data_IF_568373747636
#
_entry.id   IF_568373747636
#
_cell.length_a   1.000
_cell.length_b   1.000
_cell.length_c   1.000
_cell.angle_alpha   90.00
_cell.angle_beta   90.00
_cell.angle_gamma   90.00
#
_symmetry.space_group_name_H-M   'P 1'
#
loop_
_entity.id
_entity.type
_entity.pdbx_description
1 polymer ?
#
# COMPACT_ATOMS: atom_id res chain seq x y z
N UNK A 1 4.05 4.96 -15.72
CA UNK A 1 3.78 4.87 -14.60
C UNK A 1 4.61 3.47 -13.85
N UNK A 2 5.41 4.26 -12.54
CA UNK A 2 6.18 2.56 -12.00
C UNK A 2 5.66 2.43 -10.74
N UNK A 3 6.31 1.62 -9.91
CA UNK A 3 5.62 1.22 -8.73
C UNK A 3 5.73 2.18 -7.57
N UNK A 4 6.67 2.81 -7.85
CA UNK A 4 6.94 3.86 -6.78
C UNK A 4 5.74 4.85 -7.40
N UNK A 5 5.33 5.50 -8.46
CA UNK A 5 4.41 6.10 -8.39
C UNK A 5 3.02 5.83 -7.84
N UNK A 6 2.90 4.10 -8.21
CA UNK A 6 1.78 3.60 -7.95
C UNK A 6 1.68 3.66 -6.37
N UNK A 7 2.36 3.31 -5.80
CA UNK A 7 2.59 3.40 -4.31
C UNK A 7 2.13 4.44 -3.43
N UNK A 8 2.73 6.02 -4.39
CA UNK A 8 2.41 6.92 -3.35
C UNK A 8 0.87 7.18 -3.86
N UNK A 9 0.27 7.25 -4.67
CA UNK A 9 -1.14 6.78 -5.08
C UNK A 9 -2.01 6.34 -3.76
N UNK A 10 -1.57 5.03 -3.75
CA UNK A 10 -2.02 4.29 -2.53
C UNK A 10 -1.84 4.85 -1.15
N UNK A 11 -1.15 5.39 -1.40
CA UNK A 11 -0.56 6.35 0.16
C UNK A 11 -1.72 7.64 0.15
N UNK A 12 -1.95 8.14 -0.63
CA UNK A 12 -2.35 9.33 -0.80
C UNK A 12 -3.75 9.13 -0.06
N UNK A 13 -4.22 7.82 -1.28
CA UNK A 13 -5.71 7.22 -0.97
C UNK A 13 -5.95 7.10 0.38
N UNK A 14 -5.26 6.48 1.30
CA UNK A 14 -5.03 5.86 2.08
C UNK A 14 -5.50 6.56 3.54
N UNK A 15 -4.27 7.71 3.54
CA UNK A 15 -4.55 8.78 4.47
C UNK A 15 -5.71 10.23 4.05
N UNK A 16 -6.32 9.83 2.52
CA UNK A 16 -7.39 10.67 2.59
C UNK A 16 -8.59 9.96 3.19
N UNK A 17 -8.58 8.67 3.50
CA UNK A 17 -9.37 7.72 3.73
C UNK A 17 -9.34 7.60 5.36
N UNK A 18 -8.04 8.37 5.73
CA UNK A 18 -8.03 8.41 7.63
C UNK A 18 -7.08 6.92 8.26
N UNK A 19 -6.59 6.07 7.01
CA UNK A 19 -6.42 4.54 7.79
C UNK A 19 -5.35 4.58 7.58
N UNK A 20 -4.93 3.91 8.28
CA UNK A 20 -3.18 3.34 8.82
C UNK A 20 -2.81 2.38 8.12
N UNK A 21 -1.18 2.00 7.53
CA UNK A 21 -0.90 1.29 6.85
C UNK A 21 -1.49 -0.29 7.48
N UNK A 22 -1.36 -0.22 8.80
CA UNK A 22 -1.79 -1.27 9.10
C UNK A 22 -3.29 -1.52 9.04
N UNK A 23 -3.97 -0.91 9.18
CA UNK A 23 -5.16 -1.05 8.72
C UNK A 23 -5.72 -1.34 7.26
N UNK A 24 -5.02 -0.37 6.28
CA UNK A 24 -4.85 -1.05 5.13
C UNK A 24 -4.24 -2.11 4.66
N UNK A 25 -3.16 -2.72 5.38
CA UNK A 25 -2.87 -3.79 4.84
C UNK A 25 -3.96 -5.08 5.32
N UNK A 26 -4.59 -5.00 6.86
CA UNK A 26 -5.42 -5.88 7.12
C UNK A 26 -6.99 -5.86 5.80
N UNK A 27 -7.40 -5.00 5.80
CA UNK A 27 -8.41 -4.58 4.42
C UNK A 27 -7.90 -5.74 3.11
N UNK A 28 -7.15 -5.47 3.16
CA UNK A 28 -6.34 -6.31 1.69
C UNK A 28 -5.56 -7.22 2.02
N UNK A 29 -5.51 -7.78 3.39
CA UNK A 29 -5.05 -9.17 3.31
C UNK A 29 -3.50 -9.63 2.81
N UNK A 30 -2.71 -8.53 3.61
CA UNK A 30 -1.30 -8.32 3.45
C UNK A 30 -0.96 -8.09 4.69
N UNK A 31 0.49 -8.22 4.99
CA UNK A 31 1.52 -7.99 6.51
C UNK A 31 1.24 -6.21 5.95
N UNK A 32 1.66 -5.84 7.22
CA UNK A 32 1.87 -4.61 7.35
C UNK A 32 3.74 -3.96 6.82
N UNK A 33 4.19 -4.40 7.01
CA UNK A 33 5.65 -4.65 6.14
C UNK A 33 5.40 -4.60 4.58
N UNK A 34 4.80 -5.76 3.84
CA UNK A 34 4.41 -5.72 3.18
C UNK A 34 3.54 -4.29 2.08
N UNK A 35 2.97 -3.98 3.01
CA UNK A 35 2.64 -2.49 2.30
C UNK A 35 2.67 -1.36 2.54
N UNK A 36 4.23 -1.01 3.28
CA UNK A 36 5.10 -0.29 3.55
C UNK A 36 6.28 -0.19 2.00
N UNK A 37 6.37 -1.53 1.81
CA UNK A 37 6.87 -1.93 0.50
C UNK A 37 6.33 -1.32 -0.84
N UNK A 38 5.10 -1.78 -0.71
CA UNK A 38 4.03 -1.55 -1.94
C UNK A 38 4.26 0.20 -1.67
N UNK A 39 3.88 0.81 -0.40
CA UNK A 39 3.97 2.66 -1.08
C UNK A 39 4.88 2.99 -0.95
N UNK A 40 6.42 2.80 -0.71
CA UNK A 40 7.60 3.68 -1.30
C UNK A 40 8.10 2.68 -2.32
N UNK A 41 7.70 1.75 -3.19
CA UNK A 41 7.78 1.66 -4.41
C UNK A 41 8.97 0.56 -4.37
N UNK A 42 9.21 -0.34 -3.38
CA UNK A 42 10.19 -1.34 -3.19
C UNK A 42 9.95 -2.37 -3.66
N UNK A 43 8.76 -2.68 -3.62
CA UNK A 43 7.99 -4.24 -4.65
C UNK A 43 7.18 -4.17 -5.29
N UNK A 44 6.95 -5.09 -6.05
CA UNK A 44 6.15 -4.86 -6.79
C UNK A 44 4.54 -5.23 -6.24
N UNK A 45 3.53 -4.59 -6.90
CA UNK A 45 2.37 -4.85 -6.20
C UNK A 45 1.80 -6.18 -6.73
N UNK A 46 2.13 -6.91 -5.17
CA UNK A 46 1.16 -8.13 -5.49
C UNK A 46 -0.17 -8.39 -4.13
N UNK A 47 -1.25 -8.11 -4.52
CA UNK A 47 -2.41 -8.11 -3.48
C UNK A 47 -2.94 -9.29 -4.34
N UNK A 48 -3.49 -10.14 -2.83
CA UNK A 48 -4.33 -10.85 -3.10
C UNK A 48 -5.92 -10.57 -4.17
N UNK A 49 -6.49 -11.16 -4.50
CA UNK A 49 -7.85 -11.59 -5.36
C UNK A 49 -8.83 -11.65 -4.62
#
# INVERSE_FOLDING_TARGET
>A
MDYYDIGQRIRTLRREKKLSQEQLAEKVWISTTHMSHIENGSTKLSLPV
#
